data_IF_925488735300
#
_entry.id   IF_925488735300
#
_cell.length_a   1.000
_cell.length_b   1.000
_cell.length_c   1.000
_cell.angle_alpha   90.00
_cell.angle_beta   90.00
_cell.angle_gamma   90.00
#
_symmetry.space_group_name_H-M   'P 1'
#
loop_
_entity.id
_entity.type
_entity.pdbx_description
1 polymer ?
#
# COMPACT_ATOMS: atom_id res chain seq x y z
N UNK A 1 10.37 57.28 28.23
CA UNK A 1 11.74 56.29 28.06
C UNK A 1 10.67 55.40 27.47
N UNK A 2 10.05 55.74 26.19
CA UNK A 2 9.37 54.03 25.75
C UNK A 2 10.58 52.76 25.75
N UNK A 3 10.45 52.09 25.96
CA UNK A 3 11.31 50.79 26.04
C UNK A 3 10.58 49.67 25.46
N UNK A 4 10.53 49.66 23.99
CA UNK A 4 10.27 48.96 22.95
C UNK A 4 10.70 47.64 22.99
N UNK A 5 9.39 47.09 23.96
CA UNK A 5 10.55 45.47 24.52
C UNK A 5 10.68 44.53 22.58
N UNK A 6 11.76 44.94 22.28
CA UNK A 6 12.05 44.08 21.15
C UNK A 6 11.73 42.50 21.25
N UNK A 7 11.02 41.79 20.88
CA UNK A 7 10.76 40.45 20.87
C UNK A 7 11.98 40.09 19.99
N UNK A 8 12.81 39.02 20.21
CA UNK A 8 13.94 38.15 19.87
C UNK A 8 13.30 38.02 18.54
N UNK A 9 13.89 37.40 17.01
CA UNK A 9 13.60 37.48 15.95
C UNK A 9 13.46 36.26 15.56
N UNK A 10 14.23 35.70 16.35
CA UNK A 10 14.09 33.63 16.70
C UNK A 10 12.62 33.52 16.97
N UNK A 11 11.69 34.22 18.30
CA UNK A 11 10.42 33.91 18.34
C UNK A 11 9.69 33.95 17.19
N UNK A 12 9.81 35.09 16.50
CA UNK A 12 8.97 35.44 14.99
C UNK A 12 9.10 34.44 14.10
N UNK A 13 10.29 33.97 13.67
CA UNK A 13 10.22 32.80 12.43
C UNK A 13 10.08 31.12 13.36
N UNK A 14 9.91 31.21 14.67
CA UNK A 14 9.42 29.96 15.26
C UNK A 14 7.72 29.77 14.95
N UNK A 15 7.31 31.23 15.16
CA UNK A 15 5.85 31.13 14.82
C UNK A 15 5.80 31.11 13.54
N UNK A 16 5.98 31.59 12.76
CA UNK A 16 6.27 31.68 11.35
C UNK A 16 6.06 29.75 10.53
N UNK A 17 7.33 29.06 10.99
CA UNK A 17 7.37 28.22 10.73
C UNK A 17 6.40 26.88 11.57
N UNK A 18 5.86 27.06 12.54
CA UNK A 18 4.39 26.48 13.57
C UNK A 18 3.18 26.95 12.37
N UNK A 19 3.26 27.95 12.11
CA UNK A 19 1.98 28.69 11.29
C UNK A 19 1.86 28.01 9.67
N UNK A 20 3.19 27.83 9.02
CA UNK A 20 3.23 27.08 7.87
C UNK A 20 3.12 26.01 7.60
N UNK A 21 3.80 25.14 8.90
CA UNK A 21 3.54 23.99 9.08
C UNK A 21 1.82 23.28 9.15
N UNK A 22 0.89 24.26 9.87
CA UNK A 22 -0.88 23.88 10.27
C UNK A 22 -1.21 24.31 9.02
N UNK A 23 -0.49 25.10 7.68
CA UNK A 23 -2.06 25.70 6.39
C UNK A 23 -1.26 24.32 5.68
N UNK A 24 -0.08 24.21 5.90
CA UNK A 24 0.19 22.92 5.13
C UNK A 24 -0.50 21.58 5.41
N UNK A 25 -0.89 21.46 6.81
CA UNK A 25 -1.18 20.26 7.44
C UNK A 25 -2.82 20.17 7.16
N UNK A 26 -3.23 21.78 7.14
CA UNK A 26 -4.87 21.87 6.39
C UNK A 26 -5.23 21.64 4.97
N UNK A 27 -4.15 22.00 3.96
CA UNK A 27 -4.36 21.66 3.17
C UNK A 27 -4.05 19.54 2.37
N UNK A 28 -3.42 19.44 3.13
CA UNK A 28 -2.91 18.07 3.14
C UNK A 28 -4.59 17.51 3.65
N UNK A 29 -5.02 17.17 4.75
CA UNK A 29 -5.79 17.22 5.34
C UNK A 29 -7.23 17.21 4.35
N UNK A 30 -7.34 17.96 3.85
CA UNK A 30 -8.95 18.63 2.18
C UNK A 30 -8.24 17.61 1.72
N UNK A 31 -7.44 17.59 1.23
CA UNK A 31 -7.06 16.92 -0.25
C UNK A 31 -7.33 15.26 0.18
N UNK A 32 -6.80 14.79 1.42
CA UNK A 32 -6.69 13.26 1.66
C UNK A 32 -8.45 13.69 2.08
N UNK A 33 -9.51 14.15 2.36
CA UNK A 33 -10.78 13.87 2.64
C UNK A 33 -11.62 13.78 1.18
N UNK A 34 -10.82 14.75 -0.18
CA UNK A 34 -11.54 14.66 -1.22
C UNK A 34 -11.18 13.42 -1.92
N UNK A 35 -9.65 12.59 -1.89
CA UNK A 35 -9.29 11.73 -2.05
C UNK A 35 -9.97 10.21 -1.65
N UNK A 36 -10.30 10.39 -0.32
CA UNK A 36 -11.21 9.14 0.25
C UNK A 36 -12.60 9.23 -0.41
N UNK A 37 -13.24 10.27 -0.81
CA UNK A 37 -14.77 10.07 -1.38
C UNK A 37 -14.75 9.96 -2.76
N UNK A 38 -13.16 9.69 -3.77
CA UNK A 38 -13.03 9.32 -5.07
C UNK A 38 -12.82 7.89 -4.93
N UNK A 39 -12.19 7.11 -3.65
CA UNK A 39 -12.07 5.76 -3.87
C UNK A 39 -13.74 4.73 -2.89
N UNK A 40 -14.26 4.58 -4.10
CA UNK A 40 -15.70 4.11 -4.09
C UNK A 40 -15.49 2.46 -3.45
N UNK A 41 -13.95 1.59 -4.18
CA UNK A 41 -13.64 0.48 -3.62
C UNK A 41 -12.72 0.08 -3.01
N UNK A 42 -13.07 0.72 -1.40
CA UNK A 42 -12.00 0.28 -0.51
C UNK A 42 -10.77 -1.12 -0.62
N UNK A 43 -9.99 -0.71 -0.44
CA UNK A 43 -9.04 -1.66 0.37
C UNK A 43 -9.12 -2.59 1.83
N UNK A 44 -9.04 -3.55 2.07
CA UNK A 44 -8.64 -4.30 3.40
C UNK A 44 -7.60 -5.08 3.56
N UNK A 45 -6.54 -4.80 3.25
CA UNK A 45 -5.27 -4.60 3.50
C UNK A 45 -4.49 -3.75 4.08
N UNK A 46 -5.17 -2.59 4.77
CA UNK A 46 -4.61 -1.96 5.89
C UNK A 46 -3.60 -0.86 5.45
N UNK A 47 -2.42 -0.86 6.24
CA UNK A 47 -1.22 -0.12 5.87
C UNK A 47 -0.26 -1.02 5.41
N UNK A 48 -0.30 -2.51 5.36
CA UNK A 48 0.80 -3.20 4.69
C UNK A 48 0.95 -3.19 3.39
N UNK A 49 2.29 -3.05 3.23
CA UNK A 49 2.90 -2.97 1.70
C UNK A 49 2.34 -4.30 1.26
N UNK A 50 2.24 -3.85 -0.19
CA UNK A 50 1.82 -4.85 -1.12
C UNK A 50 2.48 -5.79 -1.70
N UNK A 51 3.64 -6.12 -1.83
CA UNK A 51 5.20 -6.44 -1.82
C UNK A 51 5.04 -7.25 -1.03
N UNK A 52 5.18 -7.25 0.52
CA UNK A 52 4.82 -8.15 1.70
C UNK A 52 4.11 -9.07 1.65
N UNK A 53 2.95 -8.42 1.35
CA UNK A 53 1.58 -9.26 1.03
C UNK A 53 1.79 -10.65 0.03
N UNK A 54 2.18 -9.79 -1.36
CA UNK A 54 2.47 -10.56 -2.10
C UNK A 54 3.53 -12.12 -1.61
N UNK A 55 4.47 -11.39 -0.80
CA UNK A 55 5.64 -12.89 -0.11
C UNK A 55 4.54 -13.76 0.18
N UNK A 56 4.09 -12.93 1.70
CA UNK A 56 3.47 -13.86 2.57
C UNK A 56 2.41 -15.00 2.03
N UNK A 57 1.75 -14.59 0.54
CA UNK A 57 0.79 -15.22 -0.33
C UNK A 57 1.64 -16.23 -1.32
N UNK A 58 2.57 -15.81 -1.21
CA UNK A 58 3.62 -16.76 -2.24
C UNK A 58 4.22 -17.71 -1.65
N UNK A 59 4.50 -17.56 -0.11
CA UNK A 59 4.79 -18.46 0.84
C UNK A 59 3.79 -19.43 0.92
N UNK A 60 2.80 -18.94 1.64
CA UNK A 60 1.29 -19.78 2.07
C UNK A 60 1.24 -20.86 0.77
N UNK A 61 0.93 -20.13 -0.70
CA UNK A 61 0.13 -21.34 -1.70
C UNK A 61 1.53 -21.87 -2.40
N UNK A 62 2.75 -21.62 -2.07
CA UNK A 62 4.11 -22.09 -3.03
C UNK A 62 4.18 -21.54 -4.17
N UNK A 63 3.18 -20.72 -4.92
CA UNK A 63 3.36 -19.90 -6.33
C UNK A 63 3.47 -18.59 -6.56
N UNK A 64 3.88 -18.12 -7.76
CA UNK A 64 4.40 -17.18 -7.91
C UNK A 64 2.62 -16.01 -8.29
N UNK A 65 2.71 -14.87 -7.36
CA UNK A 65 1.36 -13.92 -6.70
C UNK A 65 1.29 -13.27 -8.45
N UNK A 66 0.22 -13.52 -8.60
CA UNK A 66 -0.19 -12.44 -9.59
C UNK A 66 -0.65 -10.95 -9.43
N UNK A 67 -0.88 -10.14 -10.13
CA UNK A 67 -1.53 -8.86 -9.93
C UNK A 67 -3.03 -8.82 -9.86
N UNK A 68 -3.54 -10.02 -10.51
CA UNK A 68 -5.08 -9.84 -9.97
C UNK A 68 -5.20 -10.50 -8.88
N UNK A 69 -4.74 -11.91 -8.45
CA UNK A 69 -4.46 -12.75 -7.32
C UNK A 69 -4.46 -11.35 -6.01
N UNK A 70 -3.21 -10.93 -6.22
CA UNK A 70 -3.26 -10.18 -4.86
C UNK A 70 -4.29 -8.87 -4.77
N UNK A 71 -4.75 -8.38 -5.99
CA UNK A 71 -5.80 -7.57 -6.32
C UNK A 71 -7.34 -8.16 -5.36
N UNK A 72 -7.50 -9.30 -5.75
CA UNK A 72 -8.56 -10.07 -4.94
C UNK A 72 -8.03 -10.30 -3.28
N UNK A 73 -7.23 -10.85 -3.04
CA UNK A 73 -6.52 -10.61 -1.54
C UNK A 73 -6.75 -9.62 -0.93
N UNK A 74 -6.64 -8.45 -1.53
CA UNK A 74 -6.70 -6.94 -1.06
C UNK A 74 -8.10 -6.16 -0.44
N UNK A 75 -8.90 -6.84 -1.75
CA UNK A 75 -10.39 -6.97 -1.65
C UNK A 75 -11.53 -7.73 -0.75
N UNK A 76 -11.07 -8.76 -0.53
CA UNK A 76 -11.53 -9.41 0.51
C UNK A 76 -10.86 -9.66 1.78
N UNK A 77 -12.22 -9.64 2.99
CA UNK A 77 -11.93 -9.26 4.27
C UNK A 77 -11.31 -10.76 5.02
N UNK A 78 -11.23 -10.82 5.89
CA UNK A 78 -10.40 -12.08 6.87
C UNK A 78 -11.44 -12.94 7.02
N UNK A 79 -13.27 -13.30 6.62
CA UNK A 79 -13.72 -13.90 6.85
C UNK A 79 -14.19 -14.75 5.38
N UNK A 80 -13.67 -14.19 4.17
CA UNK A 80 -13.40 -14.24 2.66
C UNK A 80 -14.90 -13.41 2.15
N UNK A 81 -15.26 -12.56 2.83
CA UNK A 81 -16.64 -11.58 2.00
C UNK A 81 -15.92 -10.29 1.42
N UNK A 82 -16.73 -9.81 0.29
CA UNK A 82 -16.23 -8.83 -0.23
C UNK A 82 -16.40 -7.60 0.75
N UNK A 83 -15.35 -6.43 0.46
CA UNK A 83 -15.68 -5.19 1.35
C UNK A 83 -17.03 -4.32 0.84
N UNK A 84 -17.50 -4.86 -0.73
CA UNK A 84 -18.73 -3.99 -1.37
C UNK A 84 -18.98 -4.74 -2.40
N UNK A 85 -19.84 -4.61 -2.90
CA UNK A 85 -20.52 -5.11 -4.38
C UNK A 85 -19.83 -5.08 -5.78
N UNK A 86 -19.06 -3.92 -5.38
CA UNK A 86 -18.68 -3.46 -6.93
C UNK A 86 -17.11 -4.46 -6.25
N UNK A 87 -16.99 -4.40 -5.63
CA UNK A 87 -15.41 -5.40 -5.19
C UNK A 87 -15.98 -6.38 -5.68
N UNK A 88 -16.47 -7.44 -5.40
CA UNK A 88 -17.10 -8.40 -5.90
C UNK A 88 -16.94 -8.59 -7.36
N UNK A 89 -17.97 -7.62 -8.29
CA UNK A 89 -17.52 -7.77 -9.44
C UNK A 89 -16.73 -7.23 -10.24
N UNK A 90 -15.69 -6.91 -9.78
CA UNK A 90 -14.44 -6.33 -9.97
C UNK A 90 -13.62 -8.13 -9.65
N UNK A 91 -13.53 -8.33 -8.87
CA UNK A 91 -13.17 -9.70 -7.99
C UNK A 91 -13.18 -10.86 -9.24
N UNK A 92 -14.66 -11.05 -9.68
CA UNK A 92 -14.81 -12.15 -10.24
C UNK A 92 -14.26 -11.81 -11.90
N UNK A 93 -14.72 -10.93 -12.50
CA UNK A 93 -13.69 -10.30 -13.98
C UNK A 93 -12.41 -10.46 -13.98
N UNK A 94 -11.80 -10.07 -12.37
CA UNK A 94 -10.45 -10.68 -12.82
C UNK A 94 -9.98 -11.72 -12.82
N UNK A 95 -10.94 -12.87 -11.71
CA UNK A 95 -10.43 -14.51 -11.40
C UNK A 95 -11.31 -15.00 -13.16
N UNK A 96 -11.98 -14.52 -13.71
CA UNK A 96 -12.01 -15.06 -14.94
C UNK A 96 -11.03 -15.05 -15.72
N UNK A 97 -10.65 -13.62 -16.20
CA UNK A 97 -9.31 -12.99 -16.87
C UNK A 97 -8.12 -14.19 -16.80
N UNK A 98 -7.71 -14.14 -15.54
CA UNK A 98 -6.78 -15.47 -15.08
C UNK A 98 -6.67 -16.26 -15.31
N UNK A 99 -8.04 -17.45 -15.32
CA UNK A 99 -8.25 -18.62 -15.85
C UNK A 99 -8.36 -18.73 -17.09
N UNK A 100 -8.63 -17.64 -17.78
CA UNK A 100 -8.56 -17.73 -19.45
C UNK A 100 -6.93 -17.51 -20.18
N UNK A 101 -6.63 -16.78 -18.97
CA UNK A 101 -4.86 -16.73 -19.36
C UNK A 101 -3.60 -17.71 -18.80
N UNK A 102 -4.53 -18.80 -17.98
CA UNK A 102 -3.63 -19.72 -17.15
C UNK A 102 -3.76 -21.13 -18.01
N UNK A 103 -4.20 -21.42 -18.95
CA UNK A 103 -4.51 -23.07 -19.93
C UNK A 103 -3.49 -23.54 -18.96
N UNK A 104 -4.54 -24.75 -17.61
CA UNK A 104 -3.88 -25.45 -16.93
C UNK A 104 -2.23 -26.25 -17.37
N UNK A 105 -1.84 -26.38 -16.52
CA UNK A 105 -0.81 -27.69 -16.77
C UNK A 105 0.47 -27.62 -17.30
N UNK A 106 1.25 -26.23 -17.80
CA UNK A 106 2.35 -26.61 -18.59
C UNK A 106 3.78 -26.81 -17.30
N UNK A 107 4.28 -27.71 -17.82
CA UNK A 107 5.15 -28.28 -16.77
C UNK A 107 6.47 -27.50 -16.70
N UNK A 108 6.78 -26.84 -17.80
CA UNK A 108 7.73 -25.92 -18.14
C UNK A 108 7.78 -24.74 -17.38
N UNK A 109 6.79 -23.91 -16.70
CA UNK A 109 7.36 -22.40 -15.71
C UNK A 109 8.29 -22.87 -14.54
N UNK A 110 9.86 -22.25 -15.21
CA UNK A 110 10.82 -22.77 -13.93
C UNK A 110 9.70 -21.80 -12.53
N UNK A 111 10.31 -22.79 -11.24
CA UNK A 111 9.97 -22.12 -10.42
C UNK A 111 11.49 -21.07 -10.24
N UNK A 112 10.88 -20.07 -10.03
CA UNK A 112 11.76 -18.75 -9.61
C UNK A 112 12.42 -19.59 -8.58
N UNK A 113 13.37 -20.00 -8.39
CA UNK A 113 13.77 -20.64 -6.79
C UNK A 113 14.60 -18.94 -6.40
N UNK A 114 14.18 -18.52 -4.88
CA UNK A 114 14.88 -18.04 -4.59
C UNK A 114 16.31 -17.17 -4.57
N UNK A 115 16.81 -16.77 -5.01
CA UNK A 115 18.28 -16.07 -5.28
C UNK A 115 18.94 -16.41 -3.75
N UNK A 116 19.45 -17.93 -3.43
CA UNK A 116 20.31 -17.75 -2.12
C UNK A 116 21.48 -16.75 -2.61
N UNK A 117 21.37 -15.52 -1.75
CA UNK A 117 22.36 -14.51 -1.90
C UNK A 117 23.60 -14.90 -0.85
N UNK A 118 23.99 -16.26 -1.15
CA UNK A 118 25.38 -16.53 -0.19
C UNK A 118 26.03 -15.28 0.39
N UNK A 119 25.67 -14.61 1.80
CA UNK A 119 26.72 -13.92 2.05
C UNK A 119 27.95 -14.78 2.90
N UNK A 120 28.95 -14.52 1.91
CA UNK A 120 30.02 -15.22 2.13
C UNK A 120 30.56 -14.10 3.85
N UNK A 121 30.14 -14.66 4.77
CA UNK A 121 30.77 -13.89 5.92
C UNK A 121 32.07 -14.91 6.26
N UNK A 122 33.05 -14.41 5.98
CA UNK A 122 34.47 -14.60 6.24
C UNK A 122 34.48 -14.75 7.76
N UNK A 123 35.04 -15.81 8.28
CA UNK A 123 35.37 -16.20 9.94
C UNK A 123 36.52 -15.80 9.80
N UNK A 124 36.89 -15.72 10.80
CA UNK A 124 38.03 -15.22 11.48
C UNK A 124 40.02 -16.05 11.18
#
# INVERSE_FOLDING_TARGET
MEVKNQIPLNHLLAIDVVQIGWYKLKEICQKNGVNRSKQTIPHAGGSKKLKRRASEIAVETGQVVSRGSLYVATHKKKDGSYVNAEAQVVCEKILELENIISPTNDPARPVLQPSTSQSSTGLP
#
